data_IF_520317336196
#
_entry.id   IF_520317336196
#
_cell.length_a   1.000
_cell.length_b   1.000
_cell.length_c   1.000
_cell.angle_alpha   90.00
_cell.angle_beta   90.00
_cell.angle_gamma   90.00
#
_symmetry.space_group_name_H-M   'P 1'
#
loop_
_entity.id
_entity.type
_entity.pdbx_description
1 polymer ?
#
# COMPACT_ATOMS: atom_id res chain seq x y z
N UNK A 1 -9.80 16.17 20.95
CA UNK A 1 -9.86 17.65 20.79
C UNK A 1 -11.37 17.11 19.94
N UNK A 2 -12.48 18.30 19.83
CA UNK A 2 -13.94 18.17 18.98
C UNK A 2 -13.26 18.75 17.62
N UNK A 3 -13.62 18.03 16.60
CA UNK A 3 -13.51 18.63 14.95
C UNK A 3 -14.54 19.79 14.82
N UNK A 4 -14.46 20.71 14.45
CA UNK A 4 -15.51 21.84 14.50
C UNK A 4 -15.94 22.28 12.70
N UNK A 5 -16.57 21.58 11.91
CA UNK A 5 -16.95 21.74 10.43
C UNK A 5 -17.51 22.43 10.50
N UNK A 6 -17.53 24.19 9.90
CA UNK A 6 -18.31 25.26 9.07
C UNK A 6 -19.39 25.51 8.20
N UNK A 7 -19.05 24.02 7.36
CA UNK A 7 -19.78 23.93 6.24
C UNK A 7 -20.76 22.39 6.53
N UNK A 8 -22.28 22.89 6.78
CA UNK A 8 -23.06 21.74 6.65
C UNK A 8 -23.08 20.79 5.99
N UNK A 9 -22.77 20.88 4.88
CA UNK A 9 -22.96 19.78 3.73
C UNK A 9 -21.58 18.73 4.19
N UNK A 10 -20.41 19.25 4.26
CA UNK A 10 -18.71 18.29 5.33
C UNK A 10 -19.13 18.04 6.71
N UNK A 11 -20.21 18.62 7.47
CA UNK A 11 -20.44 18.09 8.67
C UNK A 11 -21.38 16.85 8.49
N UNK A 12 -21.95 16.66 7.42
CA UNK A 12 -23.35 15.69 6.84
C UNK A 12 -22.38 14.21 6.50
N UNK A 13 -21.45 14.82 5.94
CA UNK A 13 -20.85 13.89 5.04
C UNK A 13 -19.71 13.00 6.28
N UNK A 14 -19.30 13.92 7.38
CA UNK A 14 -18.54 13.45 8.42
C UNK A 14 -19.52 12.69 9.42
N UNK A 15 -20.78 12.94 9.51
CA UNK A 15 -21.84 11.93 10.14
C UNK A 15 -22.08 10.79 9.50
N UNK A 16 -21.98 10.97 8.00
CA UNK A 16 -22.76 9.51 7.27
C UNK A 16 -21.51 8.64 7.02
N UNK A 17 -20.38 9.29 6.85
CA UNK A 17 -19.10 8.13 7.25
C UNK A 17 -19.19 7.50 8.13
N UNK A 18 -19.12 8.40 9.43
CA UNK A 18 -19.34 7.58 10.83
C UNK A 18 -20.32 6.53 11.33
N UNK A 19 -21.25 7.10 10.63
CA UNK A 19 -22.36 5.89 10.97
C UNK A 19 -21.78 4.93 10.51
N UNK A 20 -21.43 5.00 9.16
CA UNK A 20 -21.34 3.72 8.30
C UNK A 20 -19.88 3.23 8.50
N UNK A 21 -19.06 4.03 8.91
CA UNK A 21 -17.13 3.16 9.34
C UNK A 21 -17.42 2.76 10.54
N UNK A 22 -19.04 3.26 11.59
CA UNK A 22 -18.79 2.54 13.08
C UNK A 22 -17.79 3.14 13.76
N UNK A 23 -17.25 4.41 13.53
CA UNK A 23 -16.41 5.25 14.19
C UNK A 23 -17.32 5.88 15.59
N UNK A 24 -16.03 5.64 16.18
CA UNK A 24 -16.75 6.75 17.71
C UNK A 24 -16.99 8.35 18.06
N UNK A 25 -16.46 8.58 17.37
CA UNK A 25 -16.82 10.26 16.80
C UNK A 25 -16.38 10.60 15.50
N UNK A 26 -16.80 11.88 15.56
CA UNK A 26 -16.69 12.70 13.92
C UNK A 26 -15.26 12.29 13.72
N UNK A 27 -14.31 13.15 14.40
CA UNK A 27 -12.64 13.41 14.42
C UNK A 27 -12.47 12.19 14.20
N UNK A 28 -12.66 10.70 14.57
CA UNK A 28 -11.88 9.67 14.17
C UNK A 28 -12.52 9.22 12.83
N UNK A 29 -13.78 9.75 12.24
CA UNK A 29 -14.06 9.24 11.19
C UNK A 29 -13.82 10.20 9.93
N UNK A 30 -13.35 11.38 10.62
CA UNK A 30 -12.78 12.20 9.33
C UNK A 30 -11.34 11.93 9.02
N UNK A 31 -10.85 11.31 10.01
CA UNK A 31 -9.15 11.19 10.48
C UNK A 31 -8.89 9.53 9.19
N UNK A 32 -10.34 8.76 9.67
CA UNK A 32 -10.28 7.17 8.79
C UNK A 32 -9.97 7.73 7.59
N UNK A 33 -10.69 8.45 7.16
CA UNK A 33 -11.64 8.74 5.83
C UNK A 33 -10.00 9.16 5.22
N UNK A 34 -9.80 10.60 5.49
CA UNK A 34 -8.76 11.19 4.93
C UNK A 34 -7.00 10.28 5.11
N UNK A 35 -7.25 9.33 5.74
CA UNK A 35 -5.73 8.06 6.17
C UNK A 35 -6.39 6.98 4.45
N UNK A 36 -7.79 6.57 4.49
CA UNK A 36 -7.66 5.75 3.55
C UNK A 36 -8.07 6.52 2.31
N UNK A 37 -7.90 7.72 2.19
CA UNK A 37 -7.50 8.76 0.87
C UNK A 37 -6.33 8.73 0.40
N UNK A 38 -5.66 9.44 1.72
CA UNK A 38 -3.95 9.52 1.36
C UNK A 38 -3.81 7.72 1.07
N UNK A 39 -4.25 7.20 1.51
CA UNK A 39 -3.48 5.49 0.89
C UNK A 39 -3.64 5.17 -0.48
N UNK A 40 -5.14 5.27 -1.01
CA UNK A 40 -5.71 5.36 -2.07
C UNK A 40 -4.95 6.18 -3.00
N UNK A 41 -4.85 7.63 -3.17
CA UNK A 41 -3.42 8.21 -3.56
C UNK A 41 -2.30 8.30 -3.58
N UNK A 42 -1.68 7.38 -2.38
CA UNK A 42 -0.31 7.19 -2.48
C UNK A 42 -0.63 5.62 -3.50
N UNK A 43 -1.28 4.48 -2.94
CA UNK A 43 -1.83 3.52 -4.33
C UNK A 43 -1.44 2.96 -5.57
N UNK A 44 -2.03 4.61 -5.93
CA UNK A 44 -1.79 5.37 -7.00
C UNK A 44 -0.69 5.45 -7.79
N UNK A 45 0.73 4.95 -6.92
CA UNK A 45 1.83 4.76 -7.55
C UNK A 45 1.72 4.04 -9.19
N UNK A 46 1.79 4.72 -10.38
CA UNK A 46 1.68 4.42 -11.45
C UNK A 46 2.27 2.40 -11.30
N UNK A 47 2.04 2.13 -12.11
CA UNK A 47 2.47 0.57 -12.23
C UNK A 47 3.92 0.57 -12.72
N UNK A 48 3.92 1.33 -13.66
CA UNK A 48 5.43 1.92 -13.96
C UNK A 48 6.58 2.09 -12.81
N UNK A 49 6.00 3.01 -12.12
CA UNK A 49 7.25 2.97 -10.83
C UNK A 49 7.07 2.03 -9.56
N UNK A 50 5.94 1.16 -10.23
CA UNK A 50 5.89 -0.24 -8.50
C UNK A 50 6.99 -0.79 -9.66
N UNK A 51 7.33 -1.39 -11.31
CA UNK A 51 8.05 -1.90 -11.55
C UNK A 51 9.54 -1.54 -12.10
N UNK A 52 9.87 -0.18 -11.91
CA UNK A 52 10.98 0.50 -12.07
C UNK A 52 11.71 0.23 -10.32
N UNK A 53 11.13 0.28 -9.57
CA UNK A 53 11.07 0.13 -8.09
C UNK A 53 11.79 -1.39 -8.32
N UNK A 54 10.82 -2.13 -8.50
CA UNK A 54 11.19 -3.82 -8.18
C UNK A 54 12.46 -3.94 -9.21
N UNK A 55 12.66 -3.64 -10.73
CA UNK A 55 13.83 -3.66 -11.66
C UNK A 55 14.61 -3.31 -10.63
N UNK A 56 15.03 -1.96 -10.25
CA UNK A 56 16.49 -1.16 -9.52
C UNK A 56 16.72 -2.44 -8.29
N UNK A 57 16.05 -3.21 -7.51
CA UNK A 57 16.45 -4.29 -6.40
C UNK A 57 16.86 -5.47 -7.23
N UNK A 58 16.10 -6.12 -8.58
CA UNK A 58 16.89 -7.16 -9.38
C UNK A 58 18.21 -6.54 -9.91
N UNK A 59 18.14 -5.63 -10.36
CA UNK A 59 19.55 -5.37 -10.30
C UNK A 59 20.76 -4.92 -9.35
N UNK A 60 20.23 -4.77 -8.01
CA UNK A 60 21.35 -4.84 -7.19
C UNK A 60 21.60 -6.47 -7.01
N UNK A 61 21.04 -7.36 -7.88
CA UNK A 61 21.68 -8.39 -6.92
C UNK A 61 22.68 -9.01 -7.99
N UNK A 62 22.58 -8.51 -9.16
CA UNK A 62 23.57 -8.64 -10.52
C UNK A 62 23.18 -8.70 -11.39
N UNK A 63 23.94 -9.51 -12.48
CA UNK A 63 23.83 -9.47 -13.93
C UNK A 63 22.96 -11.10 -13.79
N UNK A 64 21.95 -10.99 -14.37
CA UNK A 64 21.58 -12.45 -15.19
C UNK A 64 22.00 -13.04 -15.83
N UNK A 65 22.78 -14.37 -15.49
CA UNK A 65 23.49 -15.35 -16.00
C UNK A 65 22.37 -15.90 -16.71
N UNK A 66 22.54 -16.35 -18.13
CA UNK A 66 21.65 -16.72 -19.12
C UNK A 66 21.86 -18.76 -18.35
N UNK A 67 23.06 -18.70 -18.66
CA UNK A 67 23.81 -20.35 -18.70
C UNK A 67 23.25 -20.96 -17.32
N UNK A 68 22.53 -19.95 -16.43
CA UNK A 68 22.23 -20.57 -15.00
C UNK A 68 21.54 -22.22 -15.26
N UNK A 69 21.61 -23.00 -14.59
CA UNK A 69 21.23 -24.35 -14.39
C UNK A 69 20.78 -24.40 -13.37
N UNK A 70 18.72 -23.64 -13.23
CA UNK A 70 18.68 -23.77 -12.02
C UNK A 70 18.22 -25.30 -10.95
N UNK A 71 18.31 -26.09 -12.38
CA UNK A 71 17.82 -27.66 -12.03
C UNK A 71 18.93 -28.28 -11.28
N UNK A 72 20.21 -28.14 -11.89
CA UNK A 72 21.69 -28.61 -10.99
C UNK A 72 21.54 -28.05 -9.56
N UNK A 73 21.64 -26.40 -9.77
CA UNK A 73 21.86 -25.40 -8.24
C UNK A 73 20.67 -26.18 -7.31
N UNK A 74 19.26 -26.67 -7.44
CA UNK A 74 18.57 -26.96 -6.95
C UNK A 74 19.20 -28.40 -6.01
N UNK A 75 19.30 -29.57 -7.23
CA UNK A 75 19.58 -30.74 -6.84
C UNK A 75 20.75 -30.64 -5.77
N UNK A 76 21.30 -30.03 -5.96
CA UNK A 76 23.19 -29.49 -5.15
C UNK A 76 22.48 -29.20 -3.94
N UNK A 77 22.10 -28.13 -3.56
CA UNK A 77 21.08 -27.96 -2.33
C UNK A 77 20.42 -29.33 -1.71
N UNK A 78 19.86 -29.70 -2.08
CA UNK A 78 19.25 -31.14 -1.83
C UNK A 78 20.46 -31.99 -1.52
N UNK A 79 21.33 -32.43 -1.95
CA UNK A 79 21.86 -33.52 -2.25
C UNK A 79 22.66 -33.33 -1.17
N UNK A 80 23.39 -32.32 -0.21
CA UNK A 80 24.08 -31.92 1.15
C UNK A 80 23.15 -32.23 2.11
N UNK A 81 21.78 -33.02 2.09
CA UNK A 81 21.07 -33.27 3.23
C UNK A 81 21.13 -34.83 3.71
#
# INVERSE_FOLDING_TARGET
MPLYIKDDSVDDLAIKYQKLSGADSKTAAVRKALLEGLASIQRKVPLMEKIAAVQAKADEIGPVDPDFDQKAFADDIWSDQ
#
